data_IF_716169314321
#
_entry.id   IF_716169314321
#
_cell.length_a   1.000
_cell.length_b   1.000
_cell.length_c   1.000
_cell.angle_alpha   90.00
_cell.angle_beta   90.00
_cell.angle_gamma   90.00
#
_symmetry.space_group_name_H-M   'P 1'
#
loop_
_entity.id
_entity.type
_entity.pdbx_description
1 polymer ?
#
# COMPACT_ATOMS: atom_id res chain seq x y z
N UNK A 1 -54.68 11.87 -29.46
CA UNK A 1 -54.77 10.54 -29.08
C UNK A 1 -53.41 9.67 -28.19
N UNK A 2 -54.27 9.20 -26.69
CA UNK A 2 -53.79 8.59 -25.87
C UNK A 2 -53.36 7.34 -26.40
N UNK A 3 -52.12 6.39 -26.46
CA UNK A 3 -51.39 5.90 -25.75
C UNK A 3 -50.90 5.20 -24.83
N UNK A 4 -51.39 4.99 -23.40
CA UNK A 4 -50.81 4.68 -21.82
C UNK A 4 -51.49 3.08 -22.44
N UNK A 5 -50.76 2.29 -21.24
CA UNK A 5 -51.51 0.90 -20.58
C UNK A 5 -51.14 -0.28 -21.75
N UNK A 6 -51.08 -1.12 -21.39
CA UNK A 6 -49.92 -1.56 -19.92
C UNK A 6 -49.42 -3.28 -20.29
N UNK A 7 -49.31 -3.50 -18.99
CA UNK A 7 -49.51 -5.49 -18.72
C UNK A 7 -48.01 -6.34 -19.28
N UNK A 8 -47.68 -6.93 -18.26
CA UNK A 8 -47.33 -7.44 -16.90
C UNK A 8 -46.92 -8.56 -16.95
N UNK A 9 -46.52 -8.51 -15.49
CA UNK A 9 -45.43 -9.46 -14.86
C UNK A 9 -44.68 -10.67 -15.52
N UNK A 10 -43.80 -10.99 -14.98
CA UNK A 10 -42.79 -12.35 -14.81
C UNK A 10 -41.71 -12.42 -14.28
N UNK A 11 -41.99 -12.57 -12.68
CA UNK A 11 -41.17 -13.15 -11.79
C UNK A 11 -40.16 -13.58 -11.46
N UNK A 12 -38.79 -13.54 -11.06
CA UNK A 12 -37.79 -14.63 -11.12
C UNK A 12 -36.31 -13.81 -10.75
N UNK A 13 -35.65 -13.92 -10.02
CA UNK A 13 -35.67 -14.62 -8.29
C UNK A 13 -33.94 -13.99 -8.16
N UNK A 14 -34.10 -13.46 -6.86
CA UNK A 14 -33.02 -13.28 -5.93
C UNK A 14 -32.04 -11.86 -6.15
N UNK A 15 -31.59 -11.49 -5.01
CA UNK A 15 -31.55 -10.00 -5.24
C UNK A 15 -29.95 -9.86 -4.89
N UNK A 16 -29.74 -8.55 -5.22
CA UNK A 16 -28.74 -7.28 -4.04
C UNK A 16 -28.57 -6.14 -5.35
N UNK A 17 -29.30 -5.73 -4.70
CA UNK A 17 -29.68 -4.52 -5.53
C UNK A 17 -29.53 -3.17 -4.51
N UNK A 18 -28.35 -3.54 -3.81
CA UNK A 18 -27.78 -3.18 -2.78
C UNK A 18 -26.30 -2.86 -2.11
N UNK A 19 -25.44 -1.86 -2.99
CA UNK A 19 -24.27 -2.26 -2.98
C UNK A 19 -23.25 -0.43 -3.70
N UNK A 20 -24.09 0.53 -4.32
CA UNK A 20 -23.80 1.67 -5.08
C UNK A 20 -24.13 2.90 -3.99
N UNK A 21 -25.71 3.20 -3.70
CA UNK A 21 -25.52 4.11 -3.54
C UNK A 21 -25.47 5.28 -1.94
N UNK A 22 -24.99 4.08 -1.13
CA UNK A 22 -24.57 4.19 0.29
C UNK A 22 -23.30 4.72 0.37
N UNK A 23 -21.82 4.52 -0.95
CA UNK A 23 -20.53 4.59 -0.21
C UNK A 23 -20.36 6.12 -0.41
N UNK A 24 -21.67 7.16 -0.98
CA UNK A 24 -21.13 8.48 -1.43
C UNK A 24 -21.34 9.31 0.18
N UNK A 25 -22.50 9.12 0.75
CA UNK A 25 -23.51 9.71 1.59
C UNK A 25 -22.45 9.47 2.95
N UNK A 26 -21.67 8.34 3.40
CA UNK A 26 -20.23 8.20 4.34
C UNK A 26 -19.53 8.59 3.93
N UNK A 27 -18.72 9.30 2.42
CA UNK A 27 -17.77 9.95 2.66
C UNK A 27 -17.68 11.68 2.89
N UNK A 28 -19.00 12.41 2.93
CA UNK A 28 -19.22 13.60 3.00
C UNK A 28 -19.52 13.71 4.83
N UNK A 29 -19.29 12.36 5.43
CA UNK A 29 -19.50 12.43 7.02
C UNK A 29 -18.07 12.12 7.48
N UNK A 30 -16.99 11.36 6.55
CA UNK A 30 -15.81 11.09 7.52
C UNK A 30 -14.90 12.24 7.40
N UNK A 31 -15.17 13.71 6.61
CA UNK A 31 -14.33 14.65 6.64
C UNK A 31 -14.37 15.76 7.74
N UNK A 32 -14.90 15.74 9.06
CA UNK A 32 -14.40 16.36 9.91
C UNK A 32 -14.20 15.74 11.64
N UNK A 33 -13.82 14.53 11.62
CA UNK A 33 -13.49 13.89 12.63
C UNK A 33 -12.28 12.69 12.38
N UNK A 34 -11.76 12.63 11.44
CA UNK A 34 -10.38 11.94 11.01
C UNK A 34 -9.36 12.93 10.86
N UNK A 35 -8.46 13.78 10.79
CA UNK A 35 -7.63 14.64 10.26
C UNK A 35 -6.52 14.77 11.17
N UNK A 36 -6.13 13.67 12.25
CA UNK A 36 -4.50 13.57 12.30
C UNK A 36 -4.51 12.10 12.56
N UNK A 37 -3.67 11.13 11.05
CA UNK A 37 -3.53 9.83 11.09
C UNK A 37 -2.19 10.22 12.02
N UNK A 38 -2.14 8.92 12.95
CA UNK A 38 -0.52 9.34 13.66
C UNK A 38 0.50 9.12 12.32
N UNK A 39 1.10 10.19 12.54
CA UNK A 39 2.48 10.19 11.72
C UNK A 39 3.94 9.12 12.01
N UNK A 40 3.65 7.80 10.94
CA UNK A 40 4.76 6.89 11.54
C UNK A 40 5.65 6.98 11.62
N UNK A 41 6.48 7.21 12.62
CA UNK A 41 7.62 7.72 12.83
C UNK A 41 9.02 6.63 12.19
N UNK A 42 8.71 5.15 11.91
CA UNK A 42 9.37 4.58 11.36
C UNK A 42 9.31 4.89 10.26
N UNK A 43 8.72 5.07 9.37
CA UNK A 43 8.99 6.10 7.65
C UNK A 43 9.68 7.19 8.14
N UNK A 44 9.75 7.76 8.66
CA UNK A 44 10.54 8.86 8.60
C UNK A 44 12.13 8.92 8.72
N UNK A 45 12.20 8.26 9.78
CA UNK A 45 13.68 7.78 10.51
C UNK A 45 14.31 6.79 9.27
N UNK A 46 13.79 5.68 8.61
CA UNK A 46 14.06 4.39 7.22
C UNK A 46 14.63 6.02 6.05
N UNK A 47 13.97 6.76 5.87
CA UNK A 47 14.44 7.87 4.78
C UNK A 47 15.34 8.94 5.29
N UNK A 48 15.87 8.99 6.39
CA UNK A 48 16.92 9.72 7.22
C UNK A 48 17.86 8.90 6.76
N UNK A 49 18.15 7.45 7.09
CA UNK A 49 18.40 6.63 7.06
C UNK A 49 19.16 6.12 5.81
N UNK A 50 18.39 6.19 4.53
CA UNK A 50 18.81 5.86 3.24
C UNK A 50 20.46 6.22 2.73
N UNK A 51 20.33 7.71 2.82
CA UNK A 51 21.59 8.17 2.66
C UNK A 51 22.94 7.54 3.43
N UNK A 52 22.84 6.97 4.34
CA UNK A 52 23.95 6.17 5.33
C UNK A 52 24.41 5.11 4.48
N UNK A 53 23.10 4.51 4.43
CA UNK A 53 23.09 2.92 3.68
C UNK A 53 23.65 2.97 2.05
N UNK A 54 24.43 4.15 1.50
CA UNK A 54 24.07 4.23 -0.04
C UNK A 54 25.21 2.58 -0.67
N UNK A 55 26.24 2.78 -0.18
CA UNK A 55 27.14 1.34 -0.44
C UNK A 55 26.27 0.05 -0.75
N UNK A 56 25.76 -0.41 0.19
CA UNK A 56 24.71 -1.63 -0.07
C UNK A 56 23.61 -1.15 -0.52
N UNK A 57 23.21 -0.33 -0.91
CA UNK A 57 22.12 0.34 -1.83
C UNK A 57 22.41 -0.25 -3.28
N UNK A 58 23.65 0.30 -3.14
CA UNK A 58 24.58 0.33 -4.43
C UNK A 58 24.38 -1.26 -5.53
N UNK A 59 25.03 -2.06 -4.75
CA UNK A 59 25.11 -3.28 -4.89
C UNK A 59 23.86 -3.97 -4.46
N UNK A 60 22.69 -4.01 -4.00
CA UNK A 60 21.59 -4.22 -4.39
C UNK A 60 20.54 -4.04 -5.79
N UNK A 61 21.13 -2.75 -6.28
CA UNK A 61 20.48 -2.00 -7.75
C UNK A 61 21.30 -2.69 -8.62
N UNK A 62 22.92 -3.11 -8.67
CA UNK A 62 23.20 -3.81 -9.02
C UNK A 62 23.04 -5.22 -9.19
N UNK A 63 22.51 -5.82 -8.28
CA UNK A 63 21.83 -6.72 -8.67
C UNK A 63 20.49 -7.08 -9.20
N UNK A 64 19.61 -6.21 -8.79
CA UNK A 64 18.11 -6.16 -9.70
C UNK A 64 18.23 -5.88 -11.01
N UNK A 65 19.60 -5.05 -11.61
CA UNK A 65 19.89 -5.07 -13.27
C UNK A 65 20.10 -6.19 -13.62
N UNK A 66 20.88 -7.26 -13.06
CA UNK A 66 21.58 -8.60 -13.03
C UNK A 66 20.13 -9.96 -13.27
N UNK A 67 19.43 -9.43 -12.53
CA UNK A 67 18.01 -10.27 -12.36
C UNK A 67 16.95 -10.10 -13.52
N UNK A 68 16.67 -8.81 -14.06
CA UNK A 68 15.86 -8.08 -14.87
C UNK A 68 16.13 -8.99 -16.23
N UNK A 69 17.28 -9.58 -16.55
CA UNK A 69 17.63 -9.99 -17.26
C UNK A 69 17.43 -12.03 -17.16
N UNK A 70 16.68 -12.11 -16.45
CA UNK A 70 16.62 -13.75 -15.68
C UNK A 70 15.34 -14.03 -16.14
N UNK A 71 14.92 -14.86 -17.02
CA UNK A 71 13.36 -15.61 -17.07
C UNK A 71 13.79 -17.37 -16.61
N UNK A 72 14.49 -17.29 -15.62
CA UNK A 72 14.61 -18.91 -15.49
C UNK A 72 13.70 -18.70 -13.98
N UNK A 73 13.83 -17.11 -13.21
CA UNK A 73 12.94 -16.66 -12.03
C UNK A 73 13.83 -17.91 -10.42
N UNK A 74 14.93 -18.27 -11.14
CA UNK A 74 16.01 -18.81 -9.88
C UNK A 74 16.88 -17.90 -9.40
N UNK A 75 17.06 -16.69 -10.27
CA UNK A 75 18.26 -15.57 -9.35
C UNK A 75 17.36 -14.69 -8.74
N UNK A 76 17.63 -14.21 -7.54
CA UNK A 76 17.41 -13.24 -6.75
C UNK A 76 18.47 -12.48 -6.38
N UNK A 77 18.19 -11.37 -5.40
CA UNK A 77 18.41 -10.35 -4.44
C UNK A 77 18.18 -10.10 -2.93
N UNK A 78 17.55 -11.49 -2.74
CA UNK A 78 17.60 -11.50 -1.23
C UNK A 78 18.27 -11.07 -0.34
N UNK A 79 19.63 -11.54 -0.70
CA UNK A 79 21.03 -11.44 0.12
C UNK A 79 21.33 -10.22 0.48
N UNK A 80 21.65 -9.51 -1.06
CA UNK A 80 21.82 -7.76 -1.04
C UNK A 80 20.53 -7.11 -0.16
N UNK A 81 19.37 -7.60 -0.60
CA UNK A 81 18.91 -6.89 0.48
C UNK A 81 18.40 -6.73 1.93
N UNK A 82 19.04 -8.09 1.95
CA UNK A 82 18.97 -8.14 3.62
C UNK A 82 20.09 -6.89 4.01
N UNK A 83 21.06 -7.44 3.34
CA UNK A 83 22.33 -5.95 3.45
C UNK A 83 21.95 -5.19 3.61
N UNK A 84 21.00 -4.54 2.52
CA UNK A 84 20.47 -2.78 2.57
C UNK A 84 19.87 -2.67 3.65
N UNK A 85 18.71 -3.65 4.19
CA UNK A 85 17.87 -3.34 5.01
C UNK A 85 19.16 -3.13 6.90
N UNK A 86 19.78 -4.67 6.52
CA UNK A 86 20.44 -4.28 7.65
C UNK A 86 20.88 -3.21 8.55
N UNK A 87 21.92 -2.72 7.13
CA UNK A 87 22.10 -1.06 7.03
C UNK A 87 21.33 -0.58 7.66
N UNK A 88 19.83 -0.13 7.48
CA UNK A 88 18.61 0.28 7.59
C UNK A 88 18.30 0.43 9.15
N UNK A 89 17.89 -0.85 9.49
CA UNK A 89 17.13 -1.30 10.37
C UNK A 89 18.64 -0.79 12.01
N UNK A 90 20.10 -0.91 11.52
CA UNK A 90 20.57 -0.82 12.26
C UNK A 90 21.00 0.78 12.89
N UNK A 91 20.26 1.78 11.80
CA UNK A 91 20.18 3.33 12.01
C UNK A 91 18.81 3.53 12.65
N UNK A 92 18.24 2.87 12.25
CA UNK A 92 16.46 3.31 12.60
C UNK A 92 16.49 2.62 14.17
N UNK A 93 16.58 1.01 14.62
CA UNK A 93 16.54 0.80 15.96
C UNK A 93 16.51 1.56 17.04
N UNK A 94 17.94 2.14 17.64
CA UNK A 94 17.85 3.33 18.26
C UNK A 94 16.65 4.33 18.47
N UNK A 95 16.73 5.05 17.16
CA UNK A 95 15.45 6.07 17.28
C UNK A 95 14.43 5.95 17.37
N UNK A 96 14.26 4.53 17.47
CA UNK A 96 12.71 4.23 17.23
C UNK A 96 11.74 3.91 18.52
N UNK A 97 12.78 3.24 19.01
CA UNK A 97 12.55 2.70 20.40
C UNK A 97 12.50 3.83 21.30
N UNK A 98 13.48 5.10 21.01
CA UNK A 98 13.13 5.83 21.89
C UNK A 98 11.37 6.68 21.42
N UNK A 99 11.24 6.66 20.50
CA UNK A 99 9.80 6.96 20.31
C UNK A 99 8.83 6.48 20.26
N UNK A 100 8.49 4.98 20.55
CA UNK A 100 7.87 4.05 20.54
C UNK A 100 7.18 4.34 21.93
N UNK A 101 6.51 4.56 23.19
CA UNK A 101 5.91 3.87 24.10
C UNK A 101 5.11 2.45 24.81
#
# INVERSE_FOLDING_TARGET
MARGKNALLGYGRMGHVLAWLDMNEIAEHIDFQADEEPVDPKKYLEERCKPQCVKPLYEYEKCVKRVEKDDTGHKHCTGQYFDYWSCIDKCVAPKLLEKLK
#
